data_IF_372975813563
#
_entry.id   IF_372975813563
#
_cell.length_a   1.000
_cell.length_b   1.000
_cell.length_c   1.000
_cell.angle_alpha   90.00
_cell.angle_beta   90.00
_cell.angle_gamma   90.00
#
_symmetry.space_group_name_H-M   'P 1'
#
loop_
_entity.id
_entity.type
_entity.pdbx_description
1 polymer ?
#
# COMPACT_ATOMS: atom_id res chain seq x y z
N UNK A 1 -62.80 -43.16 -12.47
CA UNK A 1 -61.61 -44.28 -12.61
C UNK A 1 -61.25 -43.84 -14.46
N UNK A 2 -60.44 -42.69 -14.19
CA UNK A 2 -59.81 -42.63 -15.64
C UNK A 2 -58.37 -41.26 -15.71
N UNK A 3 -57.74 -40.84 -14.64
CA UNK A 3 -56.67 -39.98 -14.50
C UNK A 3 -55.27 -40.07 -14.08
N UNK A 4 -55.06 -41.05 -14.00
CA UNK A 4 -53.77 -41.73 -13.76
C UNK A 4 -52.68 -42.14 -14.89
N UNK A 5 -53.05 -41.88 -16.35
CA UNK A 5 -51.93 -42.54 -17.57
C UNK A 5 -51.71 -41.05 -18.14
N UNK A 6 -51.45 -40.08 -17.99
CA UNK A 6 -50.82 -39.21 -18.76
C UNK A 6 -49.33 -38.77 -18.08
N UNK A 7 -49.08 -39.28 -16.92
CA UNK A 7 -48.12 -38.15 -15.90
C UNK A 7 -46.68 -39.48 -16.25
N UNK A 8 -46.92 -39.97 -16.92
CA UNK A 8 -46.23 -41.24 -16.78
C UNK A 8 -44.72 -41.58 -17.74
N UNK A 9 -45.48 -40.81 -18.73
CA UNK A 9 -44.93 -40.72 -20.14
C UNK A 9 -44.05 -40.00 -20.26
N UNK A 10 -44.32 -38.67 -19.45
CA UNK A 10 -43.62 -37.32 -19.27
C UNK A 10 -42.23 -37.49 -18.90
N UNK A 11 -41.91 -38.67 -17.98
CA UNK A 11 -41.05 -38.81 -17.13
C UNK A 11 -39.74 -39.40 -17.78
N UNK A 12 -40.05 -40.17 -19.01
CA UNK A 12 -38.94 -40.92 -19.71
C UNK A 12 -38.55 -40.58 -20.68
N UNK A 13 -38.67 -39.23 -21.32
CA UNK A 13 -38.20 -39.10 -22.69
C UNK A 13 -36.89 -37.77 -22.38
N UNK A 14 -36.72 -37.71 -21.03
CA UNK A 14 -35.72 -36.31 -20.75
C UNK A 14 -34.37 -36.90 -20.45
N UNK A 15 -34.16 -38.31 -20.09
CA UNK A 15 -32.71 -39.33 -20.20
C UNK A 15 -32.81 -40.26 -20.74
N UNK A 16 -32.63 -39.84 -21.83
CA UNK A 16 -31.58 -40.92 -22.80
C UNK A 16 -30.67 -39.14 -24.18
N UNK A 17 -29.36 -39.43 -23.99
CA UNK A 17 -28.54 -38.96 -25.15
C UNK A 17 -28.18 -37.36 -25.52
N UNK A 18 -26.83 -37.14 -24.94
CA UNK A 18 -25.89 -36.74 -26.03
C UNK A 18 -25.10 -36.99 -27.02
N UNK A 19 -24.23 -37.01 -27.75
CA UNK A 19 -23.77 -35.94 -28.55
C UNK A 19 -24.37 -35.95 -30.10
N UNK A 20 -23.96 -34.55 -30.67
CA UNK A 20 -23.31 -34.70 -31.62
C UNK A 20 -24.17 -34.04 -33.30
N UNK A 21 -23.64 -32.77 -33.26
CA UNK A 21 -23.51 -32.00 -35.32
C UNK A 21 -24.73 -32.34 -36.07
N UNK A 22 -25.04 -31.06 -36.40
CA UNK A 22 -25.18 -30.39 -37.52
C UNK A 22 -27.01 -30.44 -38.25
N UNK A 23 -27.35 -29.51 -38.71
CA UNK A 23 -28.28 -29.35 -39.81
C UNK A 23 -29.89 -28.24 -39.36
N UNK A 24 -29.03 -27.40 -39.98
CA UNK A 24 -30.53 -26.18 -40.60
C UNK A 24 -32.03 -26.41 -39.80
N UNK A 25 -32.21 -25.72 -39.16
CA UNK A 25 -33.63 -25.73 -38.80
C UNK A 25 -34.87 -24.28 -38.06
N UNK A 26 -35.12 -23.99 -38.79
CA UNK A 26 -35.96 -22.62 -38.48
C UNK A 26 -35.96 -21.62 -36.73
N UNK A 27 -35.36 -21.27 -36.78
CA UNK A 27 -35.74 -19.81 -35.76
C UNK A 27 -37.21 -19.69 -35.52
N UNK A 28 -38.09 -20.22 -35.20
CA UNK A 28 -39.51 -19.88 -34.74
C UNK A 28 -39.03 -19.72 -32.87
N UNK A 29 -39.18 -18.30 -32.81
CA UNK A 29 -39.96 -18.11 -31.57
C UNK A 29 -38.79 -17.36 -30.67
N UNK A 30 -37.89 -16.41 -31.01
CA UNK A 30 -36.84 -16.00 -30.00
C UNK A 30 -37.09 -14.56 -30.27
N UNK A 31 -37.94 -13.45 -29.65
CA UNK A 31 -37.67 -12.25 -29.66
C UNK A 31 -36.81 -11.58 -29.59
N UNK A 32 -35.88 -11.01 -30.87
CA UNK A 32 -35.14 -10.12 -31.03
C UNK A 32 -35.65 -8.86 -30.53
N UNK A 33 -35.50 -8.50 -28.89
CA UNK A 33 -35.30 -7.47 -28.40
C UNK A 33 -33.72 -6.42 -29.81
N UNK A 34 -34.34 -5.92 -29.89
CA UNK A 34 -33.27 -4.93 -30.61
C UNK A 34 -32.59 -4.45 -29.89
N UNK A 35 -31.20 -4.76 -29.11
CA UNK A 35 -30.11 -4.33 -28.22
C UNK A 35 -29.45 -3.07 -28.76
N UNK A 36 -29.68 -2.65 -29.93
CA UNK A 36 -29.26 -1.53 -30.40
C UNK A 36 -30.30 -0.53 -30.89
N UNK A 37 -30.81 0.38 -29.26
CA UNK A 37 -31.87 1.26 -29.85
C UNK A 37 -30.26 2.40 -29.73
N UNK A 38 -29.90 3.01 -30.73
CA UNK A 38 -29.48 4.36 -31.34
C UNK A 38 -30.50 5.26 -30.36
N UNK A 39 -30.16 5.08 -28.86
CA UNK A 39 -30.51 6.43 -27.52
C UNK A 39 -29.02 6.91 -27.62
N UNK A 40 -29.16 8.10 -28.01
CA UNK A 40 -27.87 8.85 -27.46
C UNK A 40 -27.58 8.36 -26.45
N UNK A 41 -25.80 7.54 -26.06
CA UNK A 41 -25.60 7.39 -25.12
C UNK A 41 -24.96 8.48 -24.34
N UNK A 42 -26.47 9.06 -23.30
CA UNK A 42 -26.10 10.06 -22.90
C UNK A 42 -25.08 10.32 -21.71
N UNK A 43 -24.80 11.34 -21.20
CA UNK A 43 -23.53 11.40 -19.89
C UNK A 43 -24.25 10.12 -19.14
N UNK A 44 -25.61 10.07 -18.55
CA UNK A 44 -26.14 9.46 -17.55
C UNK A 44 -25.81 7.60 -17.35
N UNK A 45 -25.74 7.53 -19.20
CA UNK A 45 -25.45 5.74 -19.16
C UNK A 45 -24.18 5.76 -19.00
N UNK A 46 -23.54 6.18 -19.26
CA UNK A 46 -21.48 6.80 -19.24
C UNK A 46 -21.37 6.45 -17.56
N UNK A 47 -21.94 7.65 -16.66
CA UNK A 47 -21.81 7.67 -15.38
C UNK A 47 -21.91 6.07 -14.99
N UNK A 48 -23.16 5.22 -15.37
CA UNK A 48 -23.15 3.96 -14.51
C UNK A 48 -22.21 3.20 -15.30
N UNK A 49 -21.81 2.84 -16.32
CA UNK A 49 -21.14 2.10 -16.91
C UNK A 49 -20.10 2.26 -16.20
N UNK A 50 -19.36 3.43 -15.87
CA UNK A 50 -17.86 4.00 -14.89
C UNK A 50 -18.14 3.76 -13.72
N UNK A 51 -19.39 4.19 -12.97
CA UNK A 51 -19.68 3.26 -11.58
C UNK A 51 -19.62 2.12 -11.41
N UNK A 52 -20.10 1.73 -12.04
CA UNK A 52 -19.94 -0.18 -11.84
C UNK A 52 -18.78 -0.75 -12.01
N UNK A 53 -18.11 0.19 -13.00
CA UNK A 53 -16.20 -0.46 -13.10
C UNK A 53 -15.15 -0.03 -12.20
N UNK A 54 -15.52 1.22 -11.46
CA UNK A 54 -14.52 1.99 -10.44
C UNK A 54 -14.14 1.32 -8.98
N UNK A 55 -15.74 0.81 -9.08
CA UNK A 55 -15.95 0.27 -7.41
C UNK A 55 -15.02 -1.00 -7.69
N UNK A 56 -15.12 -2.07 -8.24
CA UNK A 56 -14.39 -2.93 -8.12
C UNK A 56 -13.16 -3.02 -8.52
N UNK A 57 -12.58 -2.13 -9.00
CA UNK A 57 -11.05 -1.74 -9.00
C UNK A 57 -10.28 -0.89 -7.86
N UNK A 58 -10.95 0.02 -7.22
CA UNK A 58 -10.59 0.45 -5.82
C UNK A 58 -10.48 -0.60 -4.95
N UNK A 59 -11.92 -1.38 -5.22
CA UNK A 59 -11.76 -2.41 -4.17
C UNK A 59 -10.70 -3.17 -3.94
N UNK A 60 -9.96 -3.99 -5.35
CA UNK A 60 -8.41 -4.33 -5.56
C UNK A 60 -7.73 -3.87 -5.08
N UNK A 61 -7.38 -2.30 -5.04
CA UNK A 61 -6.44 -1.45 -5.05
C UNK A 61 -6.27 -1.57 -3.23
N UNK A 62 -7.67 -1.15 -2.65
CA UNK A 62 -7.37 -1.20 -1.50
C UNK A 62 -7.03 -2.38 -0.80
N UNK A 63 -7.39 -3.65 -0.98
CA UNK A 63 -7.29 -5.08 -0.62
C UNK A 63 -5.27 -5.10 -0.83
N UNK A 64 -4.54 -4.80 -2.12
CA UNK A 64 -4.01 -4.78 -2.29
C UNK A 64 -2.64 -3.79 -1.79
N UNK A 65 -2.93 -2.56 -1.56
CA UNK A 65 -2.49 -1.84 -0.83
C UNK A 65 -2.56 -2.50 1.11
N UNK A 66 -3.68 -2.87 1.53
CA UNK A 66 -3.77 -3.37 2.88
C UNK A 66 -2.76 -4.73 2.87
N UNK A 67 -2.32 -5.19 1.89
CA UNK A 67 -1.71 -6.87 1.94
C UNK A 67 -0.30 -6.17 2.08
N UNK A 68 -0.18 -5.39 1.43
CA UNK A 68 1.32 -4.96 1.10
C UNK A 68 1.84 -4.19 2.44
N UNK A 69 0.73 -3.54 2.84
CA UNK A 69 1.29 -2.68 4.82
C UNK A 69 1.17 -4.03 5.35
N UNK A 70 0.62 -4.63 5.25
CA UNK A 70 0.38 -5.59 6.45
C UNK A 70 1.76 -6.64 6.86
N UNK A 71 2.11 -7.05 5.52
CA UNK A 71 3.55 -7.77 5.62
C UNK A 71 4.83 -6.85 5.73
N UNK A 72 4.23 -5.73 5.17
CA UNK A 72 5.53 -4.27 5.52
C UNK A 72 5.64 -3.81 6.92
N UNK A 73 4.42 -3.80 7.47
CA UNK A 73 4.49 -3.46 8.83
C UNK A 73 5.13 -4.29 9.88
N UNK A 74 4.82 -6.13 9.87
CA UNK A 74 5.62 -7.22 10.32
C UNK A 74 7.30 -7.15 10.51
N UNK A 75 7.61 -6.78 9.06
CA UNK A 75 8.84 -7.25 8.79
C UNK A 75 9.48 -5.30 9.54
N UNK A 76 9.09 -4.51 9.52
CA UNK A 76 9.53 -3.04 9.73
C UNK A 76 9.44 -3.01 11.11
N UNK A 77 8.35 -3.33 11.92
CA UNK A 77 8.27 -3.29 13.06
C UNK A 77 9.27 -4.31 14.14
N UNK A 78 9.32 -5.69 13.58
CA UNK A 78 10.68 -6.54 13.89
C UNK A 78 11.81 -5.65 13.67
N UNK A 79 12.51 -5.29 12.51
CA UNK A 79 13.70 -4.23 12.35
C UNK A 79 13.79 -3.13 13.19
N UNK A 80 12.72 -2.43 13.53
CA UNK A 80 12.48 -1.55 13.74
C UNK A 80 12.53 -1.59 15.57
N UNK A 81 12.20 -2.55 16.36
CA UNK A 81 12.60 -2.91 17.63
C UNK A 81 13.71 -3.03 17.87
N UNK A 82 14.15 -4.30 16.73
CA UNK A 82 15.95 -3.88 17.40
C UNK A 82 16.76 -2.64 17.25
N UNK A 83 16.32 -1.94 16.24
CA UNK A 83 17.19 -1.29 16.19
C UNK A 83 16.84 -0.27 17.34
N UNK A 84 16.00 0.04 17.91
CA UNK A 84 15.11 0.74 18.90
C UNK A 84 15.40 0.44 20.43
N UNK A 85 15.88 -0.89 20.24
CA UNK A 85 16.74 -1.40 21.32
C UNK A 85 18.44 -1.19 21.30
N UNK A 86 18.81 -1.01 20.16
CA UNK A 86 20.14 -0.96 20.36
C UNK A 86 20.18 0.78 20.67
N UNK A 87 19.69 1.53 19.67
CA UNK A 87 19.55 3.01 20.40
C UNK A 87 19.48 3.35 21.76
N UNK A 88 18.29 2.34 22.35
CA UNK A 88 18.20 2.48 24.03
C UNK A 88 19.61 2.10 25.08
N UNK A 89 20.33 0.84 24.41
CA UNK A 89 21.56 0.10 24.97
C UNK A 89 22.32 1.38 25.08
N UNK A 90 22.83 2.01 23.30
CA UNK A 90 23.85 2.93 23.39
C UNK A 90 23.60 3.84 24.31
N UNK A 91 22.35 4.24 24.19
CA UNK A 91 21.98 5.87 25.00
C UNK A 91 21.81 6.09 26.91
N UNK A 92 21.69 4.11 27.34
CA UNK A 92 22.23 4.30 28.60
C UNK A 92 23.67 4.19 28.81
N UNK A 93 24.33 3.50 27.88
CA UNK A 93 25.91 3.86 27.94
C UNK A 93 26.41 4.90 28.02
N UNK A 94 26.05 5.89 27.77
CA UNK A 94 26.53 7.25 27.08
C UNK A 94 26.45 7.56 28.11
N UNK A 95 25.00 7.79 28.48
CA UNK A 95 24.16 7.99 29.87
C UNK A 95 25.47 7.93 31.18
N UNK A 96 25.85 6.18 31.10
CA UNK A 96 26.64 6.29 32.44
C UNK A 96 27.87 6.62 32.29
N UNK A 97 28.48 6.58 31.41
CA UNK A 97 29.87 7.31 30.62
C UNK A 97 29.75 9.03 31.09
N UNK A 98 28.66 9.43 31.07
CA UNK A 98 28.53 10.89 31.34
C UNK A 98 28.49 10.97 32.75
N UNK A 99 27.71 10.71 33.19
CA UNK A 99 27.72 9.91 34.92
C UNK A 99 28.60 10.06 35.84
N UNK A 100 29.72 8.90 35.05
CA UNK A 100 31.05 8.82 35.25
C UNK A 100 31.73 10.34 35.23
N UNK A 101 31.99 10.86 34.36
CA UNK A 101 32.86 12.25 33.77
C UNK A 101 32.18 13.52 34.78
N UNK A 102 30.91 13.14 34.88
CA UNK A 102 30.51 14.73 36.20
C UNK A 102 30.88 14.18 37.47
N UNK A 103 31.14 12.96 37.75
CA UNK A 103 31.06 12.07 39.12
C UNK A 103 32.69 12.35 39.75
N UNK A 104 33.84 12.49 38.57
CA UNK A 104 35.14 13.03 38.79
C UNK A 104 34.91 13.93 39.18
N UNK A 105 34.16 15.17 38.68
CA UNK A 105 34.84 16.18 38.83
C UNK A 105 33.85 16.77 40.36
N UNK A 106 33.21 16.34 40.70
CA UNK A 106 32.37 16.18 42.12
C UNK A 106 33.56 15.96 43.22
N UNK A 107 34.32 14.74 43.01
CA UNK A 107 35.12 14.22 44.08
C UNK A 107 36.40 14.20 44.49
N UNK A 108 36.87 15.52 43.13
CA UNK A 108 38.50 16.47 43.48
C UNK A 108 37.60 17.47 44.04
N UNK A 109 36.79 17.70 44.28
CA UNK A 109 36.50 19.03 45.19
C UNK A 109 35.98 18.86 46.66
N UNK A 110 37.10 17.65 47.28
CA UNK A 110 36.71 17.53 48.92
C UNK A 110 37.68 16.41 49.62
N UNK A 111 39.02 16.52 49.12
CA UNK A 111 40.46 15.89 49.57
C UNK A 111 41.59 16.54 49.54
N UNK A 112 41.61 17.87 50.50
CA UNK A 112 42.93 18.77 50.98
C UNK A 112 44.65 18.79 50.09
N UNK A 113 44.52 19.73 50.41
CA UNK A 113 46.31 20.28 50.90
C UNK A 113 47.04 20.87 49.81
N UNK A 114 47.21 22.09 49.86
CA UNK A 114 47.91 23.37 49.11
C UNK A 114 48.27 24.21 48.03
N UNK A 115 48.91 25.00 48.30
CA UNK A 115 49.05 26.18 47.27
C UNK A 115 50.12 25.46 46.31
N UNK A 116 49.63 25.53 45.16
CA UNK A 116 50.59 25.69 44.00
C UNK A 116 49.56 25.01 42.57
N UNK A 117 48.52 25.43 42.51
CA UNK A 117 47.91 25.08 41.14
C UNK A 117 46.73 25.47 40.62
N UNK A 118 46.49 26.83 40.97
CA UNK A 118 45.72 27.80 39.56
C UNK A 118 45.74 28.09 38.31
N UNK A 119 46.59 26.81 37.85
CA UNK A 119 46.91 26.82 36.22
C UNK A 119 46.21 25.44 36.15
N UNK A 120 46.16 23.71 36.59
CA UNK A 120 45.72 23.18 36.14
C UNK A 120 44.73 22.21 36.16
N UNK A 121 43.81 23.14 36.97
CA UNK A 121 42.19 22.82 37.74
C UNK A 121 41.30 23.73 36.34
N UNK A 122 41.49 24.59 35.52
CA UNK A 122 41.18 25.21 34.43
C UNK A 122 41.42 24.30 33.41
N UNK A 123 42.52 23.86 33.30
CA UNK A 123 42.92 22.72 32.24
C UNK A 123 41.81 21.85 31.21
N UNK A 124 41.66 21.10 32.66
CA UNK A 124 40.76 19.78 33.18
C UNK A 124 39.21 19.99 32.85
N UNK A 125 38.42 21.45 33.43
CA UNK A 125 37.08 21.61 33.65
C UNK A 125 37.23 22.43 31.82
N UNK A 126 38.38 22.70 30.96
CA UNK A 126 38.10 23.07 29.90
C UNK A 126 38.39 22.13 28.44
N UNK A 127 39.14 20.77 28.91
CA UNK A 127 38.85 19.84 27.97
C UNK A 127 38.27 19.08 28.41
N UNK A 128 36.89 18.75 29.58
CA UNK A 128 36.30 17.94 29.72
C UNK A 128 34.78 18.60 28.87
N UNK A 129 34.47 19.76 29.09
CA UNK A 129 33.26 20.49 28.38
C UNK A 129 32.90 20.10 27.09
N UNK A 130 34.07 20.30 25.68
CA UNK A 130 33.97 19.52 24.70
C UNK A 130 33.48 17.71 24.39
N UNK A 131 33.99 17.04 25.30
CA UNK A 131 33.14 15.53 25.76
C UNK A 131 31.98 15.76 26.40
N UNK A 132 31.54 16.44 27.08
CA UNK A 132 30.00 16.34 27.73
C UNK A 132 28.81 17.48 26.53
N UNK A 133 29.11 18.02 25.47
CA UNK A 133 28.85 18.89 24.57
C UNK A 133 28.42 17.74 23.45
N UNK A 134 29.63 17.04 23.56
CA UNK A 134 29.61 15.90 22.70
C UNK A 134 28.77 14.95 22.44
N UNK A 135 28.57 14.37 24.03
CA UNK A 135 27.97 13.33 24.19
C UNK A 135 26.46 13.83 24.34
N UNK A 136 26.05 15.46 24.89
CA UNK A 136 24.49 15.57 24.56
C UNK A 136 24.15 15.72 23.70
N UNK A 137 24.85 16.21 21.96
CA UNK A 137 24.51 16.28 21.11
C UNK A 137 24.43 14.77 20.56
N UNK A 138 24.88 13.84 20.72
CA UNK A 138 24.87 12.22 20.78
C UNK A 138 23.38 12.14 20.84
N UNK A 139 23.21 12.06 22.34
CA UNK A 139 22.20 11.77 23.29
C UNK A 139 20.53 12.19 22.43
N UNK A 140 20.53 13.63 21.94
CA UNK A 140 19.49 14.49 20.88
C UNK A 140 19.42 13.54 19.51
N UNK A 141 20.82 13.46 19.01
CA UNK A 141 20.28 12.70 17.60
C UNK A 141 19.60 11.04 17.85
N UNK A 142 20.01 10.67 18.45
CA UNK A 142 19.59 9.41 18.80
C UNK A 142 18.00 9.39 19.70
N UNK A 143 17.42 10.44 20.53
CA UNK A 143 16.37 10.73 20.15
C UNK A 143 15.27 10.80 19.28
N UNK A 144 16.25 12.11 18.36
CA UNK A 144 15.66 12.42 17.27
C UNK A 144 15.31 11.03 16.27
N UNK A 145 16.31 10.19 16.34
CA UNK A 145 15.72 9.07 15.62
C UNK A 145 14.65 8.24 16.09
N UNK A 146 14.49 8.09 17.32
CA UNK A 146 13.58 7.19 18.08
C UNK A 146 12.05 7.86 17.89
N UNK A 147 12.31 9.29 17.86
CA UNK A 147 10.74 9.62 17.38
C UNK A 147 10.19 9.91 16.08
N UNK A 148 11.29 9.80 15.10
CA UNK A 148 10.98 9.50 13.71
C UNK A 148 10.34 8.43 13.26
N UNK A 149 10.88 7.23 14.31
CA UNK A 149 10.83 5.50 14.11
C UNK A 149 9.34 5.31 14.44
N UNK A 150 8.72 6.09 15.89
CA UNK A 150 7.62 6.02 16.28
C UNK A 150 6.96 6.79 15.64
N UNK A 151 6.75 7.66 15.15
CA UNK A 151 5.84 8.75 14.08
C UNK A 151 5.20 8.42 12.83
N UNK A 152 6.56 7.18 12.23
CA UNK A 152 6.52 6.79 11.34
C UNK A 152 5.13 4.70 11.26
N UNK A 153 5.60 4.45 12.70
CA UNK A 153 4.85 3.57 12.91
C UNK A 153 3.38 4.04 12.96
N UNK A 154 2.98 5.01 13.85
CA UNK A 154 1.48 5.57 14.01
C UNK A 154 1.16 5.98 12.67
N UNK A 155 1.59 6.45 11.75
CA UNK A 155 1.33 7.15 10.37
C UNK A 155 0.78 5.51 9.21
N UNK A 156 2.05 4.60 9.59
CA UNK A 156 1.51 3.20 9.08
C UNK A 156 0.29 2.42 9.48
N UNK A 157 0.35 2.67 10.59
CA UNK A 157 -0.94 2.34 11.37
C UNK A 157 -2.34 2.69 10.59
N UNK A 158 -2.21 4.49 11.17
CA UNK A 158 -3.59 5.08 9.94
C UNK A 158 -3.61 4.60 8.99
N UNK A 159 -2.94 4.55 7.93
CA UNK A 159 -3.40 3.93 6.58
C UNK A 159 -3.99 2.71 6.40
N UNK A 160 -3.18 1.62 7.24
CA UNK A 160 -3.94 0.44 7.24
C UNK A 160 -5.19 0.48 7.73
N UNK A 161 -5.42 1.57 9.03
CA UNK A 161 -7.11 1.72 9.27
C UNK A 161 -8.14 2.50 8.19
N UNK A 162 -7.45 3.59 7.37
CA UNK A 162 -8.07 4.28 6.28
C UNK A 162 -8.16 3.13 5.56
N UNK A 163 -7.58 2.09 5.13
CA UNK A 163 -7.56 1.00 3.91
C UNK A 163 -8.84 0.12 4.33
N UNK A 164 -9.05 -0.52 5.89
CA UNK A 164 -9.85 -1.17 6.44
C UNK A 164 -11.05 -0.38 6.49
N UNK A 165 -11.53 0.69 6.38
CA UNK A 165 -12.23 1.77 6.15
C UNK A 165 -13.29 1.40 4.90
N UNK A 166 -12.13 1.82 4.28
CA UNK A 166 -11.82 1.87 2.18
C UNK A 166 -12.78 0.38 2.04
N UNK A 167 -11.98 -0.80 2.55
CA UNK A 167 -12.53 -2.39 2.05
C UNK A 167 -14.17 -1.99 2.84
N UNK A 168 -14.40 -2.32 4.18
CA UNK A 168 -15.38 -2.01 4.60
C UNK A 168 -17.12 -1.00 3.84
N UNK A 169 -16.45 -0.25 3.91
CA UNK A 169 -17.48 0.84 2.85
C UNK A 169 -17.23 0.02 1.27
N UNK A 170 -16.83 -0.46 1.05
CA UNK A 170 -16.64 -1.14 -0.64
C UNK A 170 -18.11 -2.19 -0.26
N UNK A 171 -17.69 -3.09 0.57
CA UNK A 171 -18.58 -4.23 1.19
C UNK A 171 -19.97 -3.60 1.36
N UNK A 172 -19.78 -2.84 2.01
CA UNK A 172 -21.54 -1.98 2.25
C UNK A 172 -22.06 -1.72 1.04
N UNK A 173 -21.40 -1.32 0.05
CA UNK A 173 -21.33 -0.89 -1.00
C UNK A 173 -22.19 -2.48 -1.67
N UNK A 174 -21.60 -3.37 -1.93
CA UNK A 174 -22.00 -4.48 -2.45
C UNK A 174 -22.92 -4.87 -2.11
N UNK A 175 -23.26 -5.12 -1.14
CA UNK A 175 -24.55 -5.63 -0.09
C UNK A 175 -25.93 -4.66 -0.51
N UNK A 176 -25.65 -3.20 -0.10
CA UNK A 176 -26.51 -2.46 -0.34
C UNK A 176 -27.35 -2.76 -2.17
N UNK A 177 -26.22 -2.92 -3.06
CA UNK A 177 -26.31 -3.35 -4.68
C UNK A 177 -27.32 -4.71 -4.80
N UNK A 178 -26.71 -5.70 -3.85
CA UNK A 178 -27.26 -7.14 -4.07
C UNK A 178 -29.00 -6.88 -3.35
N UNK A 179 -29.49 -6.31 -2.21
CA UNK A 179 -30.59 -6.41 -1.67
C UNK A 179 -31.33 -5.56 -2.25
N UNK A 180 -31.11 -4.96 -2.77
CA UNK A 180 -31.86 -3.62 -3.91
C UNK A 180 -32.26 -4.20 -5.16
N UNK A 181 -31.57 -5.51 -5.63
CA UNK A 181 -32.10 -5.98 -7.20
C UNK A 181 -30.96 -5.68 -8.39
N UNK A 182 -29.87 -5.04 -8.06
CA UNK A 182 -29.07 -4.07 -8.62
C UNK A 182 -28.53 -2.89 -8.93
N UNK A 183 -28.00 -2.37 -9.31
CA UNK A 183 -27.80 -0.68 -9.05
C UNK A 183 -28.75 -0.20 -9.61
N UNK A 184 -29.59 -1.05 -10.61
CA UNK A 184 -30.50 -0.27 -11.62
C UNK A 184 -32.27 0.06 -11.11
N UNK A 185 -32.20 -0.61 -9.54
CA UNK A 185 -33.87 -0.81 -9.00
C UNK A 185 -34.48 0.62 -8.15
N UNK A 186 -33.97 1.22 -7.83
CA UNK A 186 -33.64 2.37 -7.46
C UNK A 186 -33.33 4.15 -7.21
N UNK A 187 -33.95 5.29 -7.33
CA UNK A 187 -33.03 6.15 -7.45
C UNK A 187 -32.46 6.55 -6.14
N UNK A 188 -33.08 6.05 -5.08
CA UNK A 188 -31.93 6.17 -3.61
C UNK A 188 -30.73 4.97 -3.70
N UNK A 189 -30.69 4.19 -4.71
CA UNK A 189 -29.75 2.90 -4.22
C UNK A 189 -28.80 3.12 -5.09
N UNK A 190 -28.85 3.84 -5.86
CA UNK A 190 -27.74 4.61 -6.94
C UNK A 190 -27.27 5.70 -6.29
N UNK A 191 -27.92 6.60 -5.67
CA UNK A 191 -27.27 7.48 -5.05
C UNK A 191 -26.26 7.74 -3.96
N UNK A 192 -26.99 6.44 -3.13
CA UNK A 192 -26.21 5.72 -1.99
C UNK A 192 -24.74 5.42 -1.97
N UNK A 193 -25.05 4.55 -3.18
CA UNK A 193 -23.91 3.77 -4.08
C UNK A 193 -22.75 4.79 -4.63
N UNK A 194 -23.47 5.71 -5.20
CA UNK A 194 -22.47 6.82 -5.54
C UNK A 194 -21.93 7.77 -4.55
N UNK A 195 -22.81 8.02 -3.12
CA UNK A 195 -21.50 8.70 -2.25
C UNK A 195 -20.44 7.77 -1.75
N UNK A 196 -21.05 6.81 -1.51
CA UNK A 196 -20.04 5.68 -1.04
C UNK A 196 -18.77 5.66 -1.75
N UNK A 197 -19.13 5.23 -3.03
CA UNK A 197 -17.68 5.60 -4.30
C UNK A 197 -16.96 7.07 -3.70
N UNK A 198 -17.51 7.99 -3.77
CA UNK A 198 -17.51 9.36 -3.89
C UNK A 198 -16.44 8.95 -2.28
N UNK A 199 -16.60 8.61 -1.51
CA UNK A 199 -16.00 8.62 -0.25
C UNK A 199 -14.89 8.08 -0.67
N UNK A 200 -14.64 6.39 -0.77
CA UNK A 200 -13.47 5.97 -0.85
C UNK A 200 -12.60 6.18 -2.25
N UNK A 201 -12.94 7.24 -2.77
CA UNK A 201 -12.32 7.67 -3.62
C UNK A 201 -11.83 9.28 -2.96
N UNK A 202 -12.47 9.92 -2.22
CA UNK A 202 -11.66 10.83 -0.96
C UNK A 202 -10.56 10.18 -0.05
N UNK A 203 -11.01 8.96 0.27
CA UNK A 203 -9.91 7.92 0.91
C UNK A 203 -8.65 7.70 0.56
N UNK A 204 -8.49 7.17 -0.87
CA UNK A 204 -7.67 7.19 -1.95
C UNK A 204 -6.98 8.46 -1.80
N UNK A 205 -7.41 9.65 -2.14
CA UNK A 205 -6.38 10.66 -2.20
C UNK A 205 -5.75 11.04 -1.20
N UNK A 206 -6.54 10.89 0.12
CA UNK A 206 -5.70 11.21 1.28
C UNK A 206 -4.69 10.10 1.80
N UNK A 207 -4.87 8.92 1.37
CA UNK A 207 -3.93 8.06 1.16
C UNK A 207 -2.95 8.09 0.56
N UNK A 208 -3.01 9.00 -0.62
CA UNK A 208 -1.99 9.32 -1.80
C UNK A 208 -1.17 10.03 -0.87
N UNK A 209 -1.41 11.28 -0.47
CA UNK A 209 -0.83 12.04 0.13
C UNK A 209 0.15 11.47 1.19
N UNK A 210 -0.75 11.05 2.23
CA UNK A 210 -0.10 10.70 3.44
C UNK A 210 1.36 9.55 2.86
N UNK A 211 0.66 9.19 1.12
CA UNK A 211 2.13 7.92 0.82
C UNK A 211 3.25 9.07 0.34
N UNK A 212 2.73 10.39 -0.21
CA UNK A 212 3.98 11.37 -0.71
C UNK A 212 4.82 11.79 0.50
N UNK A 213 3.63 12.66 1.31
CA UNK A 213 3.98 13.68 2.23
C UNK A 213 4.79 12.75 3.52
N UNK A 214 4.50 11.57 3.59
CA UNK A 214 4.75 11.23 5.11
C UNK A 214 5.84 10.04 4.76
N UNK A 215 5.23 9.17 4.17
CA UNK A 215 6.30 7.53 3.73
C UNK A 215 7.44 7.82 3.09
N UNK A 216 6.94 8.84 1.98
CA UNK A 216 8.35 8.86 1.04
C UNK A 216 9.38 9.38 1.64
N UNK A 217 9.35 10.35 2.11
CA UNK A 217 10.50 10.93 2.88
C UNK A 217 11.24 10.07 3.93
N UNK A 218 9.96 9.53 4.55
CA UNK A 218 10.81 8.81 5.74
C UNK A 218 11.33 7.55 5.18
N UNK A 219 10.56 7.28 4.17
CA UNK A 219 11.42 5.81 3.43
C UNK A 219 13.03 6.03 3.07
N UNK A 220 13.20 7.07 2.74
CA UNK A 220 14.60 7.83 1.68
C UNK A 220 15.50 8.06 2.91
N UNK A 221 14.47 9.02 4.28
CA UNK A 221 15.59 8.98 5.09
C UNK A 221 16.23 8.10 5.89
N UNK A 222 15.50 6.64 6.32
CA UNK A 222 16.09 5.54 6.78
C UNK A 222 17.09 5.25 6.52
N UNK A 223 17.38 5.06 4.94
CA UNK A 223 18.48 4.65 4.52
C UNK A 223 19.88 5.44 5.03
N UNK A 224 19.68 6.92 5.22
CA UNK A 224 20.80 7.19 5.75
C UNK A 224 20.83 7.58 7.40
N UNK A 225 19.85 7.52 7.82
CA UNK A 225 19.94 7.35 9.10
C UNK A 225 20.30 5.80 9.96
N UNK A 226 20.27 5.06 9.10
CA UNK A 226 20.73 3.86 9.59
C UNK A 226 22.44 4.16 9.39
N UNK A 227 22.76 4.11 7.82
CA UNK A 227 24.39 4.22 7.88
C UNK A 227 24.88 5.12 9.03
N UNK A 228 24.25 6.40 9.27
CA UNK A 228 24.87 7.06 10.47
C UNK A 228 24.40 6.25 11.97
N UNK A 229 23.31 5.93 12.49
CA UNK A 229 23.67 4.70 13.37
C UNK A 229 24.76 4.20 13.34
N UNK A 230 24.92 3.16 12.25
CA UNK A 230 25.89 2.14 12.51
C UNK A 230 26.88 2.41 12.84
N UNK A 231 27.26 4.11 11.95
CA UNK A 231 28.74 4.70 11.65
C UNK A 231 29.21 5.37 13.14
N UNK A 232 27.97 5.97 13.54
CA UNK A 232 27.90 6.34 15.28
C UNK A 232 28.54 5.14 16.25
N UNK A 233 28.16 3.25 15.64
CA UNK A 233 28.16 2.79 16.43
C UNK A 233 29.56 2.31 16.67
N UNK A 234 30.10 2.02 15.15
CA UNK A 234 31.46 2.07 15.00
C UNK A 234 32.45 2.99 15.95
N UNK A 235 32.01 4.47 15.78
CA UNK A 235 33.16 5.07 16.40
C UNK A 235 32.75 5.54 17.59
N UNK A 236 31.64 4.82 18.37
CA UNK A 236 31.32 5.40 19.70
C UNK A 236 32.54 4.59 20.32
N UNK A 237 32.65 5.57 21.36
CA UNK A 237 33.85 5.20 23.21
C UNK A 237 33.48 4.33 23.39
N UNK A 238 32.31 3.41 23.32
CA UNK A 238 31.54 2.03 24.12
C UNK A 238 32.48 1.47 24.16
N UNK A 239 33.02 0.17 25.10
CA UNK A 239 34.25 -0.52 25.00
C UNK A 239 33.56 -1.52 24.66
N UNK A 240 34.71 -2.47 24.00
CA UNK A 240 34.23 -3.45 23.18
C UNK A 240 33.41 -4.74 23.16
N UNK A 241 33.68 -4.89 24.72
CA UNK A 241 32.75 -6.07 25.64
C UNK A 241 31.65 -5.84 25.52
N UNK A 242 31.10 -4.38 26.36
CA UNK A 242 30.10 -4.14 25.62
C UNK A 242 28.83 -4.04 24.10
N UNK A 243 30.09 -3.35 23.53
CA UNK A 243 29.84 -3.47 22.27
C UNK A 243 29.23 -4.93 21.38
N UNK A 244 30.02 -5.76 21.57
CA UNK A 244 29.89 -7.14 21.22
C UNK A 244 27.82 -7.48 21.64
N UNK A 245 28.06 -7.47 23.28
CA UNK A 245 26.46 -7.66 23.78
C UNK A 245 25.62 -7.00 23.15
N UNK A 246 25.78 -5.56 23.00
CA UNK A 246 24.91 -4.86 21.83
C UNK A 246 24.27 -5.09 20.42
N UNK A 247 25.82 -6.03 19.41
CA UNK A 247 25.37 -6.52 18.24
C UNK A 247 24.89 -7.73 18.30
N UNK A 248 25.28 -8.41 19.65
CA UNK A 248 24.91 -9.88 19.13
C UNK A 248 23.49 -10.63 18.67
N UNK A 249 22.41 -9.16 19.30
CA UNK A 249 21.44 -10.16 19.05
C UNK A 249 20.77 -9.34 17.36
N UNK A 250 21.82 -8.33 17.19
CA UNK A 250 21.21 -7.55 15.90
C UNK A 250 21.87 -8.92 14.75
N UNK A 251 23.38 -9.16 14.89
CA UNK A 251 24.11 -9.98 13.73
C UNK A 251 23.23 -11.65 13.85
N UNK A 252 22.47 -11.85 15.16
CA UNK A 252 21.78 -13.16 14.86
C UNK A 252 20.32 -12.72 14.21
N UNK A 253 19.72 -11.68 14.36
CA UNK A 253 17.89 -11.54 14.22
C UNK A 253 18.44 -11.37 12.19
N UNK A 254 18.88 -10.35 12.11
CA UNK A 254 19.45 -10.06 10.45
C UNK A 254 20.33 -11.03 9.39
N UNK A 255 21.14 -12.24 10.56
CA UNK A 255 22.02 -13.23 10.14
C UNK A 255 23.11 -12.45 9.11
N UNK A 256 23.94 -11.08 9.93
CA UNK A 256 24.75 -10.49 9.12
C UNK A 256 25.76 -10.15 9.84
N UNK A 257 26.53 -9.18 9.80
CA UNK A 257 28.36 -9.23 10.58
C UNK A 257 27.89 -7.39 10.94
N UNK A 258 28.23 -6.82 11.69
CA UNK A 258 28.05 -5.54 11.80
C UNK A 258 29.70 -4.62 11.20
N UNK A 259 30.57 -5.49 11.19
CA UNK A 259 32.25 -4.97 11.37
C UNK A 259 32.59 -6.43 10.18
N UNK A 260 32.29 -6.48 9.07
CA UNK A 260 33.03 -6.86 7.74
C UNK A 260 34.80 -7.30 8.32
N UNK A 261 35.29 -7.88 8.81
CA UNK A 261 36.79 -7.90 8.89
C UNK A 261 37.43 -7.87 7.68
N UNK A 262 37.45 -8.73 6.57
CA UNK A 262 38.12 -8.19 5.54
C UNK A 262 36.83 -8.07 3.80
N UNK A 263 37.14 -6.81 2.86
CA UNK A 263 36.78 -6.56 1.74
C UNK A 263 36.12 -8.23 0.71
N UNK A 264 37.30 -8.75 1.19
CA UNK A 264 37.56 -9.96 0.28
C UNK A 264 36.22 -11.25 0.84
N UNK A 265 36.44 -10.93 2.03
CA UNK A 265 34.94 -12.03 2.01
C UNK A 265 33.55 -11.85 1.66
N UNK A 266 33.42 -10.21 1.66
CA UNK A 266 32.24 -9.44 1.11
C UNK A 266 32.16 -10.12 -0.15
N UNK A 267 32.95 -9.77 -0.84
CA UNK A 267 33.03 -10.07 -2.29
C UNK A 267 32.74 -11.54 -2.49
N UNK A 268 33.21 -12.55 -1.96
CA UNK A 268 32.88 -13.93 -2.12
C UNK A 268 31.33 -14.43 -1.50
N UNK A 269 30.51 -13.04 -0.91
CA UNK A 269 29.29 -13.93 -0.55
C UNK A 269 29.76 -14.54 0.63
N UNK A 270 30.55 -14.42 1.44
CA UNK A 270 31.04 -15.84 2.61
C UNK A 270 29.84 -14.48 4.07
N UNK A 271 30.42 -13.70 3.90
CA UNK A 271 30.23 -12.36 4.85
C UNK A 271 29.07 -11.15 4.70
N UNK A 272 27.83 -10.72 4.85
CA UNK A 272 26.99 -10.36 4.31
C UNK A 272 27.05 -8.67 5.39
N UNK A 273 27.21 -7.82 4.83
CA UNK A 273 27.02 -6.76 5.62
C UNK A 273 25.76 -6.15 6.19
N UNK A 274 25.25 -6.21 7.74
CA UNK A 274 24.07 -5.70 7.84
C UNK A 274 23.78 -4.56 7.65
N UNK A 275 24.02 -3.69 7.31
CA UNK A 275 23.59 -2.31 6.45
C UNK A 275 22.31 -2.48 5.67
N UNK A 276 22.72 -2.97 4.61
CA UNK A 276 21.64 -3.27 3.56
C UNK A 276 20.77 -4.17 3.84
N UNK A 277 20.68 -5.23 4.59
CA UNK A 277 20.03 -5.97 5.27
C UNK A 277 18.74 -5.57 6.08
N UNK A 278 19.16 -4.29 6.73
CA UNK A 278 18.38 -3.69 7.96
C UNK A 278 17.48 -2.74 6.91
N UNK A 279 18.19 -1.64 6.15
CA UNK A 279 17.56 -1.64 5.13
C UNK A 279 16.64 -1.93 4.29
N UNK A 280 16.96 -3.41 3.78
CA UNK A 280 15.78 -3.95 2.89
C UNK A 280 14.36 -4.56 3.74
N UNK A 281 14.87 -4.65 5.27
CA UNK A 281 13.78 -4.72 6.33
C UNK A 281 13.15 -3.62 6.67
N UNK A 282 13.88 -2.68 6.77
CA UNK A 282 12.90 -1.19 6.68
C UNK A 282 12.16 -0.75 5.38
N UNK A 283 11.15 -0.12 5.64
CA UNK A 283 10.12 0.73 4.89
C UNK A 283 10.92 0.94 3.37
N UNK A 284 11.13 0.48 2.70
CA UNK A 284 12.55 0.58 2.06
C UNK A 284 11.36 1.34 0.51
N UNK A 285 12.02 2.24 -0.43
CA UNK A 285 11.52 3.39 -0.62
C UNK A 285 10.77 2.97 -1.92
N UNK A 286 11.10 1.79 -2.57
CA UNK A 286 10.55 0.94 -3.77
C UNK A 286 9.11 0.72 -3.30
N UNK A 287 8.79 -0.41 -2.12
CA UNK A 287 7.73 -0.25 -1.80
C UNK A 287 6.51 0.55 -1.72
N UNK A 288 7.29 1.88 -0.98
CA UNK A 288 6.41 3.30 -1.18
C UNK A 288 5.80 3.96 -2.68
N UNK A 289 6.23 3.95 -3.81
CA UNK A 289 6.84 4.32 -5.14
C UNK A 289 5.34 3.06 -5.67
N UNK A 290 5.67 1.71 -5.18
CA UNK A 290 4.68 0.86 -5.73
C UNK A 290 3.13 0.94 -4.95
N UNK A 291 3.28 1.34 -3.85
CA UNK A 291 1.99 1.59 -3.09
C UNK A 291 1.18 2.76 -4.08
N UNK A 292 1.89 3.94 -4.05
CA UNK A 292 1.60 5.21 -4.78
C UNK A 292 1.24 5.01 -6.37
N UNK A 293 1.81 4.09 -7.02
CA UNK A 293 1.15 3.92 -8.28
C UNK A 293 0.17 3.03 -8.24
N UNK A 294 -0.43 1.76 -7.18
CA UNK A 294 -1.21 0.95 -6.89
C UNK A 294 -2.57 2.02 -6.56
N UNK A 295 -2.20 3.23 -5.89
CA UNK A 295 -3.77 3.88 -5.61
C UNK A 295 -3.38 5.04 -6.47
N UNK A 296 -2.28 5.12 -7.70
CA UNK A 296 -2.98 6.16 -8.69
C UNK A 296 -3.53 5.30 -9.76
N UNK A 297 -3.55 4.08 -10.02
CA UNK A 297 -4.40 3.18 -10.58
C UNK A 297 -6.00 3.19 -11.04
N UNK A 298 -6.97 3.67 -9.80
CA UNK A 298 -8.35 3.94 -9.93
C UNK A 298 -8.04 5.27 -11.20
N UNK A 299 -7.32 6.02 -10.68
CA UNK A 299 -7.77 7.64 -11.30
C UNK A 299 -6.86 7.57 -12.36
N UNK A 300 -5.96 7.04 -13.01
CA UNK A 300 -5.45 6.74 -14.07
C UNK A 300 -6.78 5.91 -15.14
N UNK A 301 -7.37 5.04 -14.75
CA UNK A 301 -8.31 4.46 -15.37
C UNK A 301 -10.28 5.12 -15.27
N UNK A 302 -9.80 6.16 -14.45
CA UNK A 302 -11.02 7.23 -14.98
C UNK A 302 -10.51 8.36 -16.05
N UNK A 303 -9.38 8.58 -16.08
CA UNK A 303 -8.76 9.47 -17.10
C UNK A 303 -9.18 8.61 -18.21
N UNK A 304 -8.57 7.27 -18.31
CA UNK A 304 -8.27 7.06 -19.55
C UNK A 304 -9.84 6.83 -20.01
N UNK A 305 -10.71 6.22 -18.96
CA UNK A 305 -12.19 6.47 -19.87
C UNK A 305 -12.34 7.58 -20.29
N UNK A 306 -12.59 8.56 -19.84
CA UNK A 306 -12.50 9.87 -20.21
C UNK A 306 -12.13 10.41 -21.40
N UNK A 307 -11.42 10.41 -21.55
CA UNK A 307 -10.10 10.33 -22.92
C UNK A 307 -10.88 9.68 -24.07
N UNK A 308 -10.91 8.84 -23.65
CA UNK A 308 -11.50 7.50 -24.61
C UNK A 308 -12.24 7.86 -25.23
N UNK A 309 -13.45 8.24 -23.80
CA UNK A 309 -14.48 8.81 -25.19
C UNK A 309 -14.83 9.94 -25.41
N UNK A 310 -13.73 10.80 -25.39
CA UNK A 310 -13.38 11.90 -25.97
C UNK A 310 -13.09 12.18 -27.13
N UNK A 311 -11.94 11.39 -27.10
CA UNK A 311 -10.83 11.02 -28.64
C UNK A 311 -11.63 10.16 -29.32
N UNK A 312 -11.98 8.77 -28.94
CA UNK A 312 -12.33 7.69 -30.03
C UNK A 312 -13.79 7.78 -30.64
N UNK A 313 -14.84 8.25 -29.59
CA UNK A 313 -16.11 8.08 -30.49
C UNK A 313 -16.07 8.81 -31.65
N UNK A 314 -15.14 10.11 -31.60
CA UNK A 314 -15.30 10.82 -33.02
C UNK A 314 -14.50 10.69 -34.24
N UNK A 315 -13.78 8.65 -33.92
CA UNK A 315 -12.59 8.87 -34.86
C UNK A 315 -13.02 8.41 -36.49
N UNK A 316 -13.05 8.76 -37.47
CA UNK A 316 -13.70 8.47 -38.64
C UNK A 316 -14.01 7.10 -38.64
N UNK A 317 -12.76 5.91 -38.85
CA UNK A 317 -13.35 4.80 -38.77
C UNK A 317 -14.29 4.04 -38.05
N UNK A 318 -14.15 4.50 -36.54
CA UNK A 318 -15.57 4.31 -36.11
C UNK A 318 -17.00 4.57 -36.30
N UNK A 319 -17.22 5.68 -36.47
CA UNK A 319 -18.62 6.74 -37.04
C UNK A 319 -18.77 5.77 -38.21
N UNK A 320 -17.56 5.62 -39.30
CA UNK A 320 -18.42 4.77 -40.44
C UNK A 320 -18.57 3.05 -40.26
N UNK A 321 -18.08 2.73 -39.17
CA UNK A 321 -18.21 1.56 -38.74
C UNK A 321 -19.70 1.49 -38.25
N UNK A 322 -20.16 2.35 -37.34
CA UNK A 322 -21.23 2.43 -36.79
C UNK A 322 -22.72 2.78 -37.66
N UNK A 323 -21.92 3.90 -38.36
CA UNK A 323 -22.97 3.75 -39.54
C UNK A 323 -23.73 2.93 -40.28
N UNK A 324 -22.51 2.21 -41.00
CA UNK A 324 -22.65 0.89 -41.78
C UNK A 324 -23.54 -0.14 -40.95
N UNK A 325 -23.16 -0.57 -39.40
CA UNK A 325 -24.16 -0.87 -38.59
C UNK A 325 -25.95 -0.74 -38.34
N UNK A 326 -25.57 0.93 -38.13
CA UNK A 326 -26.48 1.01 -38.24
C UNK A 326 -28.17 1.03 -39.45
N UNK A 327 -27.55 1.31 -40.42
CA UNK A 327 -27.74 1.08 -41.80
C UNK A 327 -28.00 -0.31 -42.20
N UNK A 328 -27.43 -1.66 -41.83
CA UNK A 328 -27.73 -2.64 -41.90
C UNK A 328 -29.21 -3.22 -41.01
N UNK A 329 -29.16 -2.96 -39.16
CA UNK A 329 -29.87 -2.80 -38.56
C UNK A 329 -31.46 -2.32 -38.72
N UNK A 330 -31.67 -1.19 -40.28
CA UNK A 330 -32.87 -0.66 -40.36
C UNK A 330 -33.29 -1.66 -41.61
N UNK A 331 -31.69 -1.83 -42.42
CA UNK A 331 -32.51 -2.94 -43.46
C UNK A 331 -33.43 -3.98 -42.18
N UNK A 332 -32.63 -4.77 -42.21
CA UNK A 332 -32.99 -5.84 -41.52
C UNK A 332 -34.66 -5.96 -40.77
N UNK A 333 -34.77 -4.52 -40.09
CA UNK A 333 -36.01 -4.02 -39.19
C UNK A 333 -37.26 -3.93 -40.58
N UNK A 334 -36.90 -3.44 -41.70
CA UNK A 334 -37.44 -3.26 -42.55
C UNK A 334 -38.66 -4.18 -43.25
N UNK A 335 -37.09 -5.41 -43.69
CA UNK A 335 -37.45 -7.01 -44.22
C UNK A 335 -38.27 -7.10 -43.09
N UNK A 336 -38.41 -7.15 -42.18
CA UNK A 336 -39.00 -8.16 -40.82
C UNK A 336 -40.65 -7.48 -40.86
N UNK A 337 -40.43 -6.44 -40.80
CA UNK A 337 -41.67 -5.53 -41.18
C UNK A 337 -42.70 -5.52 -42.22
N UNK A 338 -41.85 -5.68 -43.37
CA UNK A 338 -42.62 -6.20 -44.77
C UNK A 338 -43.03 -7.82 -44.43
N UNK A 339 -41.92 -8.64 -43.96
CA UNK A 339 -42.99 -9.72 -44.03
C UNK A 339 -44.11 -10.24 -42.81
N UNK A 340 -44.11 -9.33 -42.24
CA UNK A 340 -45.79 -9.36 -41.32
C UNK A 340 -46.49 -8.45 -41.72
N UNK A 341 -46.19 -7.81 -42.75
CA UNK A 341 -47.56 -7.53 -43.26
C UNK A 341 -48.16 -7.84 -44.66
N UNK A 342 -47.59 -8.66 -45.22
CA UNK A 342 -47.77 -9.79 -46.33
C UNK A 342 -47.79 -10.93 -46.17
N UNK A 343 -48.22 -11.05 -45.00
CA UNK A 343 -49.13 -12.28 -43.61
C UNK A 343 -50.48 -12.12 -43.08
#
# INVERSE_FOLDING_TARGET
>A
MEETNSQTQKQQIQRQLSPTHSGSGGLRGGGIRPRLSIRDETLVNFGKKLESRIGPISFFCLITIATVLIINTIYHESANGTLVELIEGILKEILELQKLSNGTLSTEGNESISKETSLTTKSTADSLRPIVLRRTEQISELNLYKERFHETDQKIILIILICILGILLSIAGIIICRRRGGIQASKSSRIAYGMILAVICLLLIIQLFMFIITLLPNAFAFHSLVDKLLDFYLTSEVPEDKRKALSDPIENNFGCKLKVEHQLLEQMGIQEPCAPKIKDRLLAPYIVLFLILIALSPFLYIIFIIIWLKKLKNVKPILNARQKVAASNEARMRRFKEKIENI
#
